data_IF_607166539001
#
_entry.id   IF_607166539001
#
_cell.length_a   1.000
_cell.length_b   1.000
_cell.length_c   1.000
_cell.angle_alpha   90.00
_cell.angle_beta   90.00
_cell.angle_gamma   90.00
#
_symmetry.space_group_name_H-M   'P 1'
#
loop_
_entity.id
_entity.type
_entity.pdbx_description
1 polymer ?
#
# COMPACT_ATOMS: atom_id res chain seq x y z
N UNK A 1 6.74 3.37 -24.44
CA UNK A 1 6.77 3.40 -21.97
C UNK A 1 6.82 2.25 -22.08
N UNK A 2 8.24 1.41 -21.17
CA UNK A 2 7.38 0.34 -20.77
C UNK A 2 6.42 -0.62 -20.67
N UNK A 3 6.23 -1.69 -20.35
CA UNK A 3 4.62 -2.29 -20.31
C UNK A 3 4.70 -2.55 -19.24
N UNK A 4 5.91 -3.36 -18.33
CA UNK A 4 5.87 -3.54 -17.19
C UNK A 4 5.56 -2.10 -16.54
N UNK A 5 6.06 -1.38 -16.56
CA UNK A 5 5.56 0.34 -15.99
C UNK A 5 4.57 0.59 -16.53
N UNK A 6 4.09 0.39 -17.38
CA UNK A 6 2.37 0.75 -17.59
C UNK A 6 1.37 -0.24 -16.90
N UNK A 7 1.88 -1.21 -16.70
CA UNK A 7 1.10 -2.35 -15.68
C UNK A 7 1.04 -1.83 -13.87
N UNK A 8 2.21 -1.54 -13.72
CA UNK A 8 2.35 -1.09 -12.42
C UNK A 8 1.30 0.27 -12.24
N UNK A 9 2.02 1.33 -13.10
CA UNK A 9 0.86 2.91 -12.70
C UNK A 9 -0.50 2.40 -13.51
N UNK A 10 -1.04 1.41 -13.62
CA UNK A 10 -2.36 1.41 -13.88
C UNK A 10 -3.32 0.15 -12.71
N UNK A 11 -2.50 -0.26 -11.98
CA UNK A 11 -2.48 -0.88 -10.57
C UNK A 11 -3.63 0.07 -9.55
N UNK A 12 -4.79 -0.19 -9.44
CA UNK A 12 -5.89 0.73 -8.97
C UNK A 12 -5.25 0.14 -7.49
N UNK A 13 -5.15 -1.13 -6.91
CA UNK A 13 -4.83 -1.94 -5.71
C UNK A 13 -3.51 -1.89 -5.22
N UNK A 14 -2.93 -1.40 -4.13
CA UNK A 14 -1.26 -0.95 -3.44
C UNK A 14 -1.05 -1.37 -2.36
N UNK A 15 -0.54 -2.28 -2.34
CA UNK A 15 -0.05 -2.16 -0.90
C UNK A 15 1.23 -1.30 -0.31
N UNK A 16 1.04 -0.43 0.55
CA UNK A 16 1.75 0.27 1.32
C UNK A 16 2.74 -0.59 2.88
N UNK A 17 3.62 -1.26 2.33
CA UNK A 17 4.44 -1.82 2.99
C UNK A 17 5.52 -0.81 4.23
N UNK A 18 5.47 -0.50 5.53
CA UNK A 18 6.10 0.05 6.31
C UNK A 18 5.31 1.79 6.56
N UNK A 19 3.94 1.01 6.28
CA UNK A 19 2.90 2.75 6.98
C UNK A 19 2.98 2.83 8.63
N UNK A 20 3.58 4.44 9.01
CA UNK A 20 4.07 4.78 9.62
C UNK A 20 3.30 6.17 10.14
N UNK A 21 3.39 6.88 10.87
CA UNK A 21 2.77 8.17 11.16
C UNK A 21 4.06 9.43 11.59
N UNK A 22 4.96 8.50 11.49
CA UNK A 22 6.72 9.21 11.48
C UNK A 22 7.39 8.92 10.23
N UNK A 23 7.27 8.30 8.97
CA UNK A 23 7.99 7.69 8.56
C UNK A 23 7.49 8.15 6.97
N UNK A 24 8.01 7.72 5.85
CA UNK A 24 7.69 8.07 4.58
C UNK A 24 6.01 7.31 4.29
N UNK A 25 6.16 6.16 5.09
CA UNK A 25 5.23 5.21 4.18
C UNK A 25 3.78 5.46 4.53
N UNK A 26 3.31 6.17 5.70
CA UNK A 26 2.48 6.98 6.54
C UNK A 26 1.99 8.03 5.28
N UNK A 27 2.70 8.58 4.57
CA UNK A 27 2.69 9.76 4.05
C UNK A 27 2.28 9.40 2.37
N UNK A 28 2.96 8.07 1.70
CA UNK A 28 2.31 7.65 0.89
C UNK A 28 1.05 6.70 0.79
N UNK A 29 0.82 6.54 2.05
CA UNK A 29 -0.75 6.11 2.02
C UNK A 29 -1.39 6.70 1.75
N UNK A 30 -1.65 7.73 2.76
CA UNK A 30 -2.36 8.76 2.26
C UNK A 30 -3.05 9.54 1.13
N UNK A 31 -1.32 9.72 0.46
CA UNK A 31 -1.38 10.35 -0.77
C UNK A 31 -2.41 9.50 -2.01
N UNK A 32 -1.67 8.36 -1.75
CA UNK A 32 -2.40 7.06 -2.76
C UNK A 32 -4.12 7.56 -2.68
N UNK A 33 -4.80 7.05 -1.29
CA UNK A 33 -5.87 7.13 -0.57
C UNK A 33 -6.53 8.26 -1.35
N UNK A 34 -5.79 9.77 -1.76
CA UNK A 34 -6.46 10.72 -1.45
C UNK A 34 -6.71 10.97 -3.20
N UNK A 35 -5.51 10.47 -4.15
CA UNK A 35 -6.09 10.19 -5.41
C UNK A 35 -6.97 9.06 -5.89
N UNK A 36 -7.68 8.30 -4.90
CA UNK A 36 -8.40 7.25 -5.57
C UNK A 36 -7.71 6.19 -5.16
N UNK A 37 -7.03 5.57 -4.89
CA UNK A 37 -6.27 4.26 -5.02
C UNK A 37 -7.20 3.49 -4.03
N UNK A 38 -6.81 2.37 -4.20
CA UNK A 38 -7.39 0.88 -2.87
C UNK A 38 -6.08 0.84 -2.34
N UNK A 39 -5.75 1.70 -1.02
CA UNK A 39 -4.29 1.57 -0.47
C UNK A 39 -4.65 -0.15 0.54
N UNK A 40 -3.94 -0.76 0.76
CA UNK A 40 -3.53 -1.67 1.63
C UNK A 40 -2.58 -1.57 2.37
N UNK A 41 -2.81 -1.17 3.96
CA UNK A 41 -1.77 -0.63 5.01
C UNK A 41 -0.86 -2.25 5.44
N UNK A 42 0.25 -2.36 5.00
CA UNK A 42 1.18 -4.04 5.77
C UNK A 42 2.27 -2.66 6.66
N UNK A 43 1.46 -3.56 8.10
CA UNK A 43 2.90 -3.68 9.08
C UNK A 43 2.96 -4.87 10.06
N UNK A 44 4.15 -5.20 10.42
CA UNK A 44 4.49 -6.76 10.84
C UNK A 44 3.46 -6.79 12.48
N UNK A 45 3.42 -5.64 13.19
CA UNK A 45 2.35 -5.68 14.56
C UNK A 45 1.66 -4.57 14.69
N UNK A 46 0.87 -4.09 13.62
CA UNK A 46 0.17 -2.71 13.75
C UNK A 46 -0.97 -3.44 13.46
N UNK A 47 -2.43 -3.33 14.03
CA UNK A 47 -3.56 -3.85 14.08
C UNK A 47 -4.51 -2.56 12.59
N UNK A 48 -4.59 -1.67 12.47
CA UNK A 48 -4.98 -0.89 12.05
C UNK A 48 -4.14 0.39 11.63
N UNK A 49 -4.44 0.89 10.55
CA UNK A 49 -3.47 2.57 10.13
C UNK A 49 -5.05 3.27 9.38
N UNK A 50 -5.06 4.54 9.74
CA UNK A 50 -5.66 5.33 9.10
C UNK A 50 -7.58 4.78 8.98
N UNK A 51 -7.71 4.08 10.63
CA UNK A 51 -9.44 3.15 9.78
C UNK A 51 -9.25 2.31 9.37
N UNK A 52 -8.03 1.52 8.57
CA UNK A 52 -7.96 0.80 7.87
C UNK A 52 -7.28 -0.79 8.22
N UNK A 53 -7.66 -1.74 8.30
CA UNK A 53 -6.89 -2.83 8.87
C UNK A 53 -5.73 -3.18 8.03
N UNK A 54 -4.90 -3.26 8.84
CA UNK A 54 -3.49 -3.70 8.54
C UNK A 54 -3.06 -5.13 8.59
N UNK A 55 -2.47 -5.40 7.50
CA UNK A 55 -1.87 -6.87 7.09
C UNK A 55 -0.84 -6.68 7.82
N UNK A 56 -0.49 -8.16 8.66
CA UNK A 56 1.06 -8.20 8.92
C UNK A 56 1.98 -8.48 8.04
N UNK A 57 1.62 -9.26 7.20
CA UNK A 57 2.32 -9.70 5.58
C UNK A 57 1.59 -9.67 4.42
N UNK A 58 2.45 -9.47 3.18
CA UNK A 58 2.09 -9.42 1.72
C UNK A 58 1.29 -10.84 1.76
N UNK A 59 1.89 -12.31 2.11
CA UNK A 59 0.91 -12.88 2.04
C UNK A 59 -0.13 -13.35 2.42
N UNK A 60 -1.06 -12.22 3.03
CA UNK A 60 -2.53 -12.12 3.58
C UNK A 60 -3.04 -11.57 2.74
N UNK A 61 -2.63 -10.85 1.83
CA UNK A 61 -3.20 -9.85 1.39
C UNK A 61 -4.34 -10.55 -0.05
N UNK A 62 -5.42 -9.61 -0.38
CA UNK A 62 -6.64 -9.91 -1.65
C UNK A 62 -5.71 -10.09 -2.59
N UNK A 63 -6.06 -11.18 -3.79
CA UNK A 63 -5.55 -11.27 -5.01
C UNK A 63 -5.40 -10.46 -5.77
N UNK A 64 -6.59 -9.34 -5.70
CA UNK A 64 -6.13 -7.88 -6.94
C UNK A 64 -5.14 -7.18 -6.45
N UNK A 65 -4.23 -7.26 -5.45
CA UNK A 65 -3.58 -6.38 -4.90
C UNK A 65 -1.76 -6.94 -6.23
N UNK A 66 -1.89 -5.77 -6.97
CA UNK A 66 -0.83 -6.20 -7.81
C UNK A 66 0.40 -5.25 -7.69
N UNK A 67 0.45 -4.21 -7.11
CA UNK A 67 1.51 -3.44 -7.06
C UNK A 67 1.84 -3.51 -5.31
N UNK A 68 2.93 -2.89 -5.30
CA UNK A 68 3.49 -2.26 -3.81
C UNK A 68 4.36 -1.73 -3.74
N UNK A 69 3.89 -0.86 -2.79
CA UNK A 69 5.22 0.36 -2.55
C UNK A 69 5.84 -0.12 -1.34
N UNK A 70 7.04 -0.46 -1.15
CA UNK A 70 7.98 -0.30 0.22
C UNK A 70 8.53 0.59 0.77
N UNK A 71 8.92 0.84 2.07
CA UNK A 71 9.54 2.28 2.90
C UNK A 71 9.20 1.70 3.57
N UNK A 72 10.51 1.52 4.75
CA UNK A 72 10.56 1.20 5.66
C UNK A 72 11.80 1.25 6.52
#
# INVERSE_FOLDING_TARGET
MNETIQQFINAKHIAVVGVSDKKMGGAIYKELKTRGYTVYPVHPTRKTFEGDACHATLKTMPAEVKAAVVAV
#
